data_IF_764791070707
#
_entry.id   IF_764791070707
#
_cell.length_a   1.000
_cell.length_b   1.000
_cell.length_c   1.000
_cell.angle_alpha   90.00
_cell.angle_beta   90.00
_cell.angle_gamma   90.00
#
_symmetry.space_group_name_H-M   'P 1'
#
loop_
_entity.id
_entity.type
_entity.pdbx_description
1 polymer ?
2 non-polymer ?
3 non-polymer ?
4 water ?
#
# COMPACT_ATOMS: atom_id res chain seq x y z
N UNK A 6 5.08 -16.12 3.68
CA UNK A 6 4.34 -15.02 2.98
C UNK A 6 3.12 -14.53 3.78
N UNK A 7 3.02 -13.21 3.92
CA UNK A 7 1.88 -12.58 4.57
C UNK A 7 1.17 -11.66 3.56
N UNK A 8 -0.14 -11.47 3.75
CA UNK A 8 -0.91 -10.54 2.92
C UNK A 8 -1.77 -9.64 3.79
N UNK A 9 -2.05 -8.46 3.28
CA UNK A 9 -2.84 -7.48 3.99
C UNK A 9 -3.74 -6.76 3.01
N UNK A 10 -4.83 -6.21 3.54
CA UNK A 10 -5.60 -5.18 2.84
C UNK A 10 -5.54 -3.85 3.62
N UNK A 11 -5.74 -2.74 2.91
CA UNK A 11 -5.73 -1.40 3.50
C UNK A 11 -7.10 -1.05 4.10
N UNK A 12 -7.08 -0.48 5.30
CA UNK A 12 -8.17 0.31 5.82
C UNK A 12 -7.64 1.78 5.86
N UNK A 13 -8.24 2.68 5.04
CA UNK A 13 -7.79 4.08 4.98
C UNK A 13 -8.10 4.77 6.31
N UNK A 14 -7.25 5.71 6.71
CA UNK A 14 -7.47 6.43 7.95
C UNK A 14 -7.68 7.91 7.57
N UNK A 15 -6.82 8.40 6.69
CA UNK A 15 -6.91 9.75 6.12
C UNK A 15 -7.95 9.84 4.99
N UNK A 16 -8.59 11.01 4.82
CA UNK A 16 -9.63 11.17 3.79
C UNK A 16 -9.13 11.09 2.34
N UNK A 17 -7.85 11.40 2.09
CA UNK A 17 -7.28 11.24 0.76
C UNK A 17 -7.46 9.81 0.26
N UNK A 18 -7.70 8.89 1.19
CA UNK A 18 -7.74 7.46 0.88
C UNK A 18 -9.10 6.77 1.03
N UNK A 19 -10.13 7.53 1.37
CA UNK A 19 -11.49 6.97 1.56
C UNK A 19 -12.04 6.30 0.30
N UNK A 20 -11.60 6.75 -0.88
CA UNK A 20 -12.05 6.18 -2.16
C UNK A 20 -11.15 5.06 -2.69
N UNK A 21 -10.13 4.68 -1.93
CA UNK A 21 -9.31 3.58 -2.37
C UNK A 21 -10.20 2.33 -2.63
N UNK A 22 -10.02 1.61 -3.75
CA UNK A 22 -10.82 0.38 -3.92
C UNK A 22 -10.43 -0.73 -2.93
N UNK A 23 -11.44 -1.52 -2.54
CA UNK A 23 -11.34 -2.53 -1.50
C UNK A 23 -10.57 -3.77 -1.85
N UNK A 24 -10.39 -4.03 -3.13
CA UNK A 24 -9.77 -5.32 -3.46
C UNK A 24 -8.25 -5.29 -3.64
N UNK A 25 -7.58 -4.23 -3.21
CA UNK A 25 -6.14 -4.24 -3.31
C UNK A 25 -5.57 -5.19 -2.26
N UNK A 26 -4.73 -6.12 -2.69
CA UNK A 26 -4.09 -7.05 -1.79
C UNK A 26 -2.58 -6.92 -1.90
N UNK A 27 -1.95 -6.77 -0.73
CA UNK A 27 -0.53 -6.52 -0.60
C UNK A 27 0.10 -7.78 -0.05
N UNK A 28 1.17 -8.21 -0.69
CA UNK A 28 1.80 -9.48 -0.34
C UNK A 28 3.29 -9.23 -0.09
N UNK A 29 3.85 -9.91 0.90
CA UNK A 29 5.27 -9.85 1.21
C UNK A 29 5.79 -11.27 1.41
N UNK A 30 6.79 -11.64 0.61
CA UNK A 30 7.42 -12.96 0.74
C UNK A 30 8.70 -12.80 1.54
N UNK A 31 8.80 -13.46 2.68
CA UNK A 31 9.99 -13.37 3.54
C UNK A 31 11.21 -14.12 2.95
N UNK A 32 10.95 -15.28 2.33
CA UNK A 32 12.00 -16.07 1.68
C UNK A 32 12.75 -15.20 0.67
N UNK A 33 12.02 -14.63 -0.28
CA UNK A 33 12.65 -13.94 -1.40
C UNK A 33 12.51 -12.41 -1.36
N UNK A 34 11.93 -11.88 -0.28
CA UNK A 34 11.74 -10.44 -0.06
C UNK A 34 10.84 -9.73 -1.10
N UNK A 35 9.99 -10.47 -1.79
CA UNK A 35 9.15 -9.87 -2.84
C UNK A 35 7.89 -9.22 -2.26
N UNK A 36 7.59 -8.00 -2.72
CA UNK A 36 6.34 -7.32 -2.40
C UNK A 36 5.55 -7.01 -3.67
N UNK A 37 4.32 -7.53 -3.73
CA UNK A 37 3.44 -7.29 -4.86
C UNK A 37 2.15 -6.68 -4.38
N UNK A 38 1.43 -6.05 -5.31
CA UNK A 38 0.03 -5.69 -5.11
C UNK A 38 -0.83 -6.29 -6.24
N UNK A 39 -2.00 -6.76 -5.86
CA UNK A 39 -2.90 -7.37 -6.82
C UNK A 39 -4.33 -6.90 -6.59
N UNK A 40 -5.04 -6.75 -7.70
CA UNK A 40 -6.45 -6.42 -7.67
C UNK A 40 -7.05 -6.64 -9.06
N UNK A 41 -8.35 -6.46 -9.16
CA UNK A 41 -9.05 -6.67 -10.45
C UNK A 41 -8.53 -5.71 -11.53
N UNK A 42 -8.25 -4.47 -11.13
CA UNK A 42 -7.91 -3.43 -12.09
C UNK A 42 -6.52 -2.80 -11.95
N UNK A 43 -5.71 -3.33 -11.03
CA UNK A 43 -4.37 -2.83 -10.75
C UNK A 43 -3.44 -3.99 -10.39
N UNK A 44 -2.19 -3.92 -10.85
CA UNK A 44 -1.17 -4.81 -10.32
C UNK A 44 0.18 -4.11 -10.32
N UNK A 45 1.05 -4.55 -9.43
CA UNK A 45 2.37 -3.98 -9.29
C UNK A 45 3.30 -4.91 -8.52
N UNK A 46 4.57 -4.91 -8.89
CA UNK A 46 5.62 -5.59 -8.12
C UNK A 46 6.64 -4.55 -7.68
N UNK A 47 6.94 -4.54 -6.39
CA UNK A 47 7.72 -3.46 -5.81
C UNK A 47 9.23 -3.64 -5.99
N UNK A 48 9.88 -2.57 -6.44
CA UNK A 48 11.29 -2.34 -6.11
C UNK A 48 11.29 -1.41 -4.89
N UNK A 49 11.91 -1.84 -3.80
CA UNK A 49 11.75 -1.14 -2.53
C UNK A 49 12.94 -1.25 -1.58
N UNK A 50 12.94 -0.38 -0.56
CA UNK A 50 13.82 -0.48 0.59
C UNK A 50 13.01 -0.31 1.87
N UNK A 51 13.43 -0.96 2.95
CA UNK A 51 12.73 -0.91 4.23
C UNK A 51 13.77 -1.05 5.31
N UNK A 52 14.04 0.07 5.97
CA UNK A 52 15.12 0.18 6.94
C UNK A 52 14.68 1.12 8.04
N UNK A 53 14.82 0.67 9.27
CA UNK A 53 14.58 1.52 10.44
C UNK A 53 13.12 1.96 10.53
N UNK A 54 12.22 1.14 9.99
CA UNK A 54 10.79 1.47 9.96
C UNK A 54 10.37 2.28 8.74
N UNK A 55 11.35 2.71 7.95
CA UNK A 55 11.11 3.53 6.76
C UNK A 55 10.98 2.65 5.54
N UNK A 56 9.83 2.75 4.87
CA UNK A 56 9.53 2.04 3.64
C UNK A 56 9.44 3.02 2.47
N UNK A 57 10.12 2.68 1.38
CA UNK A 57 9.91 3.38 0.11
C UNK A 57 9.94 2.36 -1.00
N UNK A 58 8.97 2.45 -1.90
CA UNK A 58 8.90 1.48 -2.98
C UNK A 58 8.27 2.04 -4.24
N UNK A 59 8.73 1.54 -5.38
CA UNK A 59 8.14 1.80 -6.70
C UNK A 59 7.47 0.51 -7.22
N UNK A 60 6.17 0.55 -7.46
CA UNK A 60 5.38 -0.66 -7.73
C UNK A 60 5.16 -1.01 -9.22
N UNK A 61 5.68 -0.17 -10.11
CA UNK A 61 5.52 -0.32 -11.56
C UNK A 61 4.11 -0.73 -11.97
N UNK A 62 3.17 0.14 -11.68
CA UNK A 62 1.75 -0.17 -11.71
C UNK A 62 1.17 -0.32 -13.15
N UNK A 63 0.21 -1.24 -13.30
CA UNK A 63 -0.67 -1.32 -14.47
C UNK A 63 -2.11 -1.12 -14.00
N UNK A 64 -2.86 -0.31 -14.74
CA UNK A 64 -4.24 0.04 -14.40
C UNK A 64 -5.11 -0.07 -15.64
N UNK A 65 -6.29 -0.63 -15.46
CA UNK A 65 -7.26 -0.87 -16.52
C UNK A 65 -8.03 0.41 -16.75
N UNK A 66 -7.98 0.90 -18.00
CA UNK A 66 -8.71 2.11 -18.39
C UNK A 66 -10.20 2.00 -18.09
N UNK A 67 -10.75 3.06 -17.52
CA UNK A 67 -12.19 3.16 -17.35
C UNK A 67 -12.72 2.28 -16.24
N UNK A 68 -11.84 1.58 -15.54
CA UNK A 68 -12.32 0.66 -14.51
C UNK A 68 -12.68 1.38 -13.21
N UNK A 69 -12.12 2.56 -13.01
CA UNK A 69 -12.19 3.22 -11.72
C UNK A 69 -12.98 4.50 -11.83
N UNK A 70 -13.63 4.90 -10.75
CA UNK A 70 -14.22 6.23 -10.68
C UNK A 70 -13.09 7.26 -10.51
N UNK A 71 -13.30 8.49 -10.99
CA UNK A 71 -12.30 9.56 -10.84
C UNK A 71 -11.73 9.64 -9.42
N UNK A 72 -12.59 9.45 -8.42
CA UNK A 72 -12.18 9.57 -7.01
C UNK A 72 -11.26 8.44 -6.59
N UNK A 73 -11.54 7.26 -7.14
CA UNK A 73 -10.73 6.08 -6.86
C UNK A 73 -9.37 6.26 -7.49
N UNK A 74 -9.33 6.77 -8.72
CA UNK A 74 -8.05 6.93 -9.40
C UNK A 74 -7.11 7.87 -8.67
N UNK A 75 -7.66 8.99 -8.18
CA UNK A 75 -6.89 10.01 -7.49
C UNK A 75 -6.31 9.38 -6.22
N UNK A 76 -7.13 8.62 -5.49
CA UNK A 76 -6.67 7.96 -4.24
C UNK A 76 -5.56 6.98 -4.53
N UNK A 77 -5.72 6.20 -5.61
CA UNK A 77 -4.74 5.19 -6.02
C UNK A 77 -3.40 5.86 -6.41
N UNK A 78 -3.47 6.93 -7.20
CA UNK A 78 -2.29 7.73 -7.65
C UNK A 78 -1.52 8.30 -6.45
N UNK A 79 -2.28 8.87 -5.53
CA UNK A 79 -1.70 9.45 -4.33
C UNK A 79 -1.01 8.39 -3.49
N UNK A 80 -1.65 7.23 -3.37
CA UNK A 80 -1.12 6.10 -2.59
C UNK A 80 0.25 5.71 -3.12
N UNK A 81 0.34 5.41 -4.41
CA UNK A 81 1.63 5.01 -4.94
C UNK A 81 2.73 6.10 -4.91
N UNK A 82 2.31 7.34 -5.11
CA UNK A 82 3.23 8.46 -4.99
C UNK A 82 3.80 8.56 -3.57
N UNK A 83 2.92 8.39 -2.60
CA UNK A 83 3.32 8.46 -1.18
C UNK A 83 4.27 7.31 -0.82
N UNK A 84 3.94 6.09 -1.26
CA UNK A 84 4.76 4.92 -1.01
C UNK A 84 6.11 5.10 -1.68
N UNK A 85 6.13 5.76 -2.83
CA UNK A 85 7.43 6.11 -3.44
C UNK A 85 8.25 7.14 -2.65
N UNK A 86 7.61 8.19 -2.15
CA UNK A 86 8.29 9.24 -1.39
C UNK A 86 8.81 8.74 -0.04
N UNK A 87 8.08 7.80 0.55
CA UNK A 87 8.48 7.14 1.79
C UNK A 87 7.47 7.31 2.90
N UNK A 88 7.27 6.26 3.67
CA UNK A 88 6.33 6.28 4.77
C UNK A 88 7.02 5.55 5.93
N UNK A 89 6.43 5.67 7.10
CA UNK A 89 6.91 4.92 8.27
C UNK A 89 5.93 3.82 8.60
N UNK A 90 6.43 2.60 8.78
CA UNK A 90 5.56 1.50 9.10
C UNK A 90 5.65 1.20 10.59
N UNK A 91 4.50 1.07 11.25
CA UNK A 91 4.49 0.75 12.68
C UNK A 91 3.73 -0.54 12.93
N UNK A 92 4.46 -1.62 13.20
CA UNK A 92 3.85 -2.89 13.54
C UNK A 92 3.73 -3.00 15.06
N UNK A 93 3.20 -4.12 15.55
CA UNK A 93 3.02 -4.29 16.97
C UNK A 93 3.20 -5.75 17.32
N UNK A 94 3.26 -6.02 18.62
CA UNK A 94 3.51 -7.38 19.09
C UNK A 94 2.24 -8.18 19.41
N UNK A 95 1.07 -7.59 19.14
CA UNK A 95 -0.20 -8.25 19.45
C UNK A 95 -0.69 -8.98 18.24
N UNK A 96 -0.74 -8.28 17.11
CA UNK A 96 -1.06 -8.92 15.84
C UNK A 96 -0.26 -8.36 14.67
N UNK A 97 -0.74 -8.63 13.46
CA UNK A 97 0.00 -8.27 12.27
C UNK A 97 -0.46 -6.99 11.62
N UNK A 98 -1.33 -6.22 12.28
CA UNK A 98 -1.70 -4.88 11.78
C UNK A 98 -0.47 -3.95 11.75
N UNK A 99 -0.41 -3.09 10.72
CA UNK A 99 0.71 -2.16 10.48
C UNK A 99 0.10 -0.80 10.15
N UNK A 100 0.50 0.24 10.91
CA UNK A 100 0.08 1.60 10.57
C UNK A 100 1.04 2.21 9.61
N UNK A 101 0.50 2.90 8.61
CA UNK A 101 1.35 3.62 7.67
C UNK A 101 1.26 5.11 8.00
N UNK A 102 2.41 5.69 8.36
CA UNK A 102 2.46 7.02 8.91
C UNK A 102 3.24 7.94 7.98
N UNK A 103 2.80 9.19 7.88
CA UNK A 103 3.54 10.18 7.12
C UNK A 103 3.08 11.54 7.55
N UNK A 104 4.03 12.46 7.69
CA UNK A 104 3.75 13.89 7.95
C UNK A 104 2.87 14.07 9.18
N UNK A 105 3.29 13.42 10.25
CA UNK A 105 2.60 13.54 11.52
C UNK A 105 1.26 12.83 11.69
N UNK A 106 0.74 12.17 10.64
CA UNK A 106 -0.53 11.46 10.79
C UNK A 106 -0.46 10.00 10.35
N UNK A 107 -1.44 9.22 10.79
CA UNK A 107 -1.67 7.88 10.27
C UNK A 107 -2.46 8.03 8.99
N UNK A 108 -1.92 7.49 7.91
CA UNK A 108 -2.52 7.67 6.59
C UNK A 108 -3.46 6.50 6.32
N UNK A 109 -2.98 5.29 6.62
CA UNK A 109 -3.78 4.12 6.43
C UNK A 109 -3.30 3.02 7.38
N UNK A 110 -4.08 1.96 7.47
CA UNK A 110 -3.63 0.77 8.20
C UNK A 110 -3.75 -0.49 7.33
N UNK A 111 -2.76 -1.36 7.48
CA UNK A 111 -2.76 -2.65 6.85
C UNK A 111 -3.31 -3.71 7.80
N UNK A 112 -4.38 -4.38 7.39
CA UNK A 112 -5.03 -5.43 8.21
C UNK A 112 -4.72 -6.78 7.56
N UNK A 113 -4.29 -7.75 8.36
CA UNK A 113 -3.86 -9.03 7.80
C UNK A 113 -4.99 -9.76 7.12
N UNK A 114 -4.68 -10.41 5.99
CA UNK A 114 -5.67 -11.22 5.30
C UNK A 114 -6.36 -10.54 4.13
N UNK A 115 -7.04 -11.36 3.36
CA UNK A 115 -7.82 -10.90 2.21
C UNK A 115 -9.04 -10.11 2.69
X LIG B 1 -16.87 8.33 -11.93
X LIG B 1 -16.91 7.46 -12.82
X LIG B 1 -15.88 9.08 -11.87
X LIG B 1 -17.95 8.49 -10.93
X LIG C 1 6.25 -7.23 9.25
X LIG C 1 7.20 -6.08 8.99
X LIG C 1 8.52 -6.23 9.72
X LIG C 1 6.61 -4.69 9.08
X LIG C 1 7.59 -6.28 7.43
X LIG C 1 6.59 -6.52 6.44
X LIG C 1 6.65 -5.38 5.42
X LIG C 1 7.85 -5.51 4.63
X LIG C 1 5.40 -5.44 4.54
X LIG C 1 5.38 -4.25 3.74
X LIG C 1 4.23 -3.86 2.94
X LIG C 1 3.21 -4.53 2.94
X LIG C 1 4.36 -2.60 2.11
X LIG C 1 3.09 -2.31 1.32
X LIG C 1 2.81 -0.82 1.32
X LIG C 1 1.54 -0.49 2.09
X LIG C 1 0.29 -0.42 1.24
#
# INVERSE_FOLDING_TARGET
SSSNSEKEWHIVPVSKDYFSIPNDLLWSFNTTNKSINVYSKCISGKAVYSFNAGKFMGNFNVKEVDGCFMDAQKIAIDKLFSMLKDGVVLKGNKINDTILIEKDGEVKLKLIRGI
ACT C O OXT CH3
HHG O2P P O4P O1P O3P C1 C2 O2 C3 O3 C4 O1 C5 C6 C7 C8 C9
#
